data_IF_939936465518
#
_entry.id   IF_939936465518
#
_cell.length_a   1.000
_cell.length_b   1.000
_cell.length_c   1.000
_cell.angle_alpha   90.00
_cell.angle_beta   90.00
_cell.angle_gamma   90.00
#
_symmetry.space_group_name_H-M   'P 1'
#
loop_
_entity.id
_entity.type
_entity.pdbx_description
1 polymer ?
#
# COMPACT_ATOMS: atom_id res chain seq x y z
N UNK A 1 35.20 11.07 -13.44
CA UNK A 1 35.35 10.31 -12.81
C UNK A 1 35.33 10.08 -11.28
N UNK A 2 35.53 9.66 -10.69
CA UNK A 2 35.16 9.16 -8.71
C UNK A 2 33.49 9.30 -8.86
N UNK A 3 32.72 7.26 -8.60
CA UNK A 3 33.56 6.81 -7.49
C UNK A 3 33.48 7.02 -5.81
N UNK A 4 32.67 6.75 -5.51
CA UNK A 4 32.46 6.20 -4.31
C UNK A 4 31.09 5.03 -3.48
N UNK A 5 31.77 3.93 -3.92
CA UNK A 5 31.82 2.66 -3.07
C UNK A 5 30.92 2.58 -2.15
N UNK A 6 30.20 1.27 -2.59
CA UNK A 6 28.97 0.43 -1.65
C UNK A 6 30.05 0.00 -0.41
N UNK A 7 29.58 0.10 0.72
CA UNK A 7 29.86 -0.83 2.01
C UNK A 7 28.47 -1.44 2.38
N UNK A 8 27.97 -2.83 2.15
CA UNK A 8 29.01 -3.55 2.41
C UNK A 8 28.47 -4.42 4.00
N UNK A 9 26.76 -4.76 4.08
CA UNK A 9 26.52 -5.10 5.20
C UNK A 9 26.44 -6.75 4.90
N UNK A 10 26.75 -7.19 6.16
CA UNK A 10 27.02 -8.81 6.18
C UNK A 10 26.20 -9.60 6.76
N UNK A 11 25.97 -10.70 6.01
CA UNK A 11 24.50 -11.47 6.45
C UNK A 11 24.89 -12.13 8.11
N UNK A 12 24.15 -11.73 9.33
CA UNK A 12 24.41 -13.42 10.42
C UNK A 12 23.14 -13.66 10.06
N UNK A 13 23.64 -15.18 9.64
CA UNK A 13 22.60 -16.39 9.30
C UNK A 13 22.26 -16.90 10.52
N UNK A 14 21.74 -16.87 11.55
CA UNK A 14 21.27 -17.41 13.07
C UNK A 14 20.84 -19.17 12.85
N UNK A 15 21.35 -19.47 12.74
CA UNK A 15 20.95 -21.28 12.57
C UNK A 15 20.61 -21.82 13.86
N UNK A 16 19.31 -21.96 14.35
CA UNK A 16 18.89 -22.65 15.98
C UNK A 16 19.91 -24.15 15.44
N UNK A 17 20.72 -24.05 16.13
CA UNK A 17 21.22 -25.35 16.43
C UNK A 17 20.79 -26.02 17.78
N UNK A 18 19.89 -26.61 18.01
CA UNK A 18 19.61 -27.55 18.87
C UNK A 18 20.48 -29.02 18.82
N UNK A 19 20.97 -28.68 19.56
CA UNK A 19 21.78 -30.36 20.21
C UNK A 19 21.48 -30.96 21.38
N UNK A 20 20.47 -32.21 21.64
CA UNK A 20 20.51 -32.73 22.66
C UNK A 20 20.07 -34.47 22.07
N UNK A 21 21.42 -35.00 22.80
CA UNK A 21 21.23 -36.61 21.94
C UNK A 21 21.12 -37.44 23.33
N UNK A 22 20.32 -38.26 23.04
CA UNK A 22 20.21 -39.27 23.88
C UNK A 22 19.27 -40.92 23.35
N UNK A 23 20.35 -41.86 22.77
CA UNK A 23 19.67 -43.41 22.55
C UNK A 23 21.08 -43.60 24.04
N UNK A 24 20.63 -45.35 24.24
CA UNK A 24 20.09 -46.18 23.04
C UNK A 24 18.88 -47.36 23.97
N UNK A 25 18.55 -48.56 22.80
CA UNK A 25 18.08 -49.65 23.07
C UNK A 25 16.83 -49.09 23.58
N UNK A 26 15.54 -50.45 22.63
CA UNK A 26 15.70 -51.57 22.31
C UNK A 26 14.04 -52.19 21.97
N UNK A 27 13.83 -53.64 21.11
CA UNK A 27 14.15 -54.54 20.85
C UNK A 27 13.47 -54.52 19.20
N UNK A 28 14.14 -55.22 18.39
CA UNK A 28 13.33 -56.22 17.21
C UNK A 28 12.35 -57.23 17.40
N UNK A 29 11.02 -56.63 16.68
CA UNK A 29 10.28 -57.99 16.17
C UNK A 29 10.11 -57.75 14.59
N UNK A 30 10.23 -58.92 14.19
CA UNK A 30 10.12 -59.03 12.37
C UNK A 30 8.95 -59.90 12.08
N UNK A 31 7.84 -59.02 11.56
CA UNK A 31 6.80 -60.12 10.49
C UNK A 31 6.96 -59.65 9.37
N UNK A 32 6.62 -61.08 8.41
CA UNK A 32 7.00 -61.02 7.10
C UNK A 32 5.42 -60.54 6.35
N UNK A 33 5.85 -59.54 5.38
CA UNK A 33 5.32 -59.40 4.25
C UNK A 33 4.90 -58.10 3.41
N UNK A 34 6.32 -58.15 2.10
CA UNK A 34 6.49 -57.35 1.38
C UNK A 34 5.66 -56.61 0.47
N UNK A 35 4.82 -55.32 0.70
CA UNK A 35 4.51 -54.71 -0.28
C UNK A 35 4.96 -53.31 -0.33
N UNK A 36 5.39 -52.55 -1.08
CA UNK A 36 5.52 -51.04 -1.60
C UNK A 36 4.70 -50.26 -1.03
N UNK A 37 4.93 -49.66 0.46
CA UNK A 37 3.57 -48.44 0.69
C UNK A 37 4.74 -47.33 -0.08
N UNK A 38 3.90 -46.68 -1.07
CA UNK A 38 4.39 -45.88 -1.80
C UNK A 38 4.03 -44.18 -0.85
N UNK A 39 4.80 -43.38 -0.61
CA UNK A 39 4.76 -42.42 0.60
C UNK A 39 4.38 -41.09 -1.00
N UNK A 40 2.94 -41.43 -0.30
CA UNK A 40 2.36 -39.79 -1.13
C UNK A 40 1.90 -38.99 -0.16
N UNK A 41 2.69 -37.95 0.56
CA UNK A 41 2.03 -37.35 1.57
C UNK A 41 2.77 -35.88 1.44
N UNK A 42 1.89 -35.31 0.81
CA UNK A 42 2.25 -33.97 -0.12
C UNK A 42 0.82 -33.58 -0.97
N UNK A 43 0.15 -33.60 -0.83
CA UNK A 43 -0.91 -33.05 -1.46
C UNK A 43 -2.29 -32.72 -0.71
N UNK A 44 -2.57 -32.92 0.30
CA UNK A 44 -3.92 -32.92 1.78
C UNK A 44 -3.99 -31.15 1.97
N UNK A 45 -2.43 -31.31 1.97
CA UNK A 45 -2.26 -29.85 2.97
C UNK A 45 -2.55 -28.18 2.28
N UNK A 46 -2.03 -28.46 0.73
CA UNK A 46 -2.37 -27.82 -0.28
C UNK A 46 -3.70 -27.70 -0.69
N UNK A 47 -4.70 -28.28 -1.02
CA UNK A 47 -5.79 -28.62 -1.02
C UNK A 47 -6.34 -27.74 -0.02
N UNK A 48 -6.28 -27.92 1.28
CA UNK A 48 -7.35 -27.10 2.56
C UNK A 48 -7.15 -25.81 2.71
N UNK A 49 -5.65 -25.09 2.71
CA UNK A 49 -5.68 -24.08 2.54
C UNK A 49 -6.01 -23.44 1.17
N UNK A 50 -6.45 -23.92 -0.20
CA UNK A 50 -7.24 -23.40 -1.21
C UNK A 50 -8.76 -23.49 -0.79
N UNK A 51 -9.52 -24.58 -0.65
CA UNK A 51 -10.84 -24.49 -0.14
C UNK A 51 -11.33 -23.55 1.12
N UNK A 52 -10.04 -22.82 1.89
CA UNK A 52 -9.93 -21.98 2.80
C UNK A 52 -9.94 -20.93 2.29
N UNK A 53 -9.80 -20.91 1.16
CA UNK A 53 -9.39 -18.98 0.97
C UNK A 53 -11.20 -18.33 0.33
N UNK A 54 -11.14 -16.98 0.44
CA UNK A 54 -12.64 -16.87 0.25
C UNK A 54 -12.79 -16.46 -1.11
N UNK A 55 -13.97 -16.45 -1.47
CA UNK A 55 -14.16 -16.83 -3.05
C UNK A 55 -15.01 -15.57 -3.65
N UNK A 56 -14.65 -14.48 -4.30
CA UNK A 56 -15.60 -13.46 -5.27
C UNK A 56 -16.58 -14.09 -5.77
N UNK A 57 -17.65 -13.29 -6.15
CA UNK A 57 -18.94 -13.30 -6.88
C UNK A 57 -18.13 -13.74 -8.28
N UNK A 58 -19.11 -14.80 -8.62
CA UNK A 58 -18.60 -15.65 -10.26
C UNK A 58 -18.35 -15.32 -11.84
N UNK A 59 -19.10 -13.68 -11.34
CA UNK A 59 -18.76 -12.99 -12.12
C UNK A 59 -17.90 -12.11 -12.13
N UNK A 60 -16.68 -12.41 -11.25
CA UNK A 60 -15.16 -12.18 -11.45
C UNK A 60 -14.42 -12.74 -12.29
N UNK A 61 -14.56 -13.82 -12.78
CA UNK A 61 -13.87 -14.58 -13.85
C UNK A 61 -14.73 -14.41 -15.06
N UNK A 62 -15.64 -13.34 -15.45
CA UNK A 62 -15.53 -13.32 -16.80
C UNK A 62 -14.91 -12.32 -17.82
N UNK A 63 -14.53 -13.07 -19.06
CA UNK A 63 -13.60 -12.02 -19.64
C UNK A 63 -14.02 -10.48 -19.73
N UNK A 64 -15.15 -10.37 -19.68
CA UNK A 64 -15.73 -8.35 -19.89
C UNK A 64 -14.94 -8.10 -18.54
N UNK A 65 -15.09 -8.70 -17.34
CA UNK A 65 -15.03 -8.49 -15.97
C UNK A 65 -13.67 -8.07 -15.85
N UNK A 66 -12.89 -9.55 -16.54
CA UNK A 66 -11.10 -9.71 -16.32
C UNK A 66 -10.48 -7.88 -16.77
N UNK A 67 -11.33 -7.52 -18.04
CA UNK A 67 -10.45 -6.43 -18.52
C UNK A 67 -10.86 -5.15 -17.68
N UNK A 68 -12.19 -4.77 -17.22
CA UNK A 68 -12.04 -3.66 -16.14
C UNK A 68 -11.59 -3.59 -14.87
N UNK A 69 -11.45 -4.89 -14.32
CA UNK A 69 -10.48 -5.04 -13.19
C UNK A 69 -9.03 -4.74 -13.78
N UNK A 70 -8.31 -5.04 -14.71
CA UNK A 70 -6.95 -5.04 -15.61
C UNK A 70 -7.00 -2.88 -15.41
N UNK A 71 -7.41 -2.57 -15.48
CA UNK A 71 -7.69 -1.25 -15.59
C UNK A 71 -7.78 -0.24 -14.39
N UNK A 72 -8.92 -0.81 -13.42
CA UNK A 72 -9.14 -0.24 -12.27
C UNK A 72 -8.17 -0.67 -11.36
N UNK A 73 -7.38 -2.58 -11.22
CA UNK A 73 -6.42 -2.98 -10.47
C UNK A 73 -5.16 -1.73 -10.85
N UNK A 74 -4.69 -1.70 -12.22
CA UNK A 74 -3.44 -1.06 -12.40
C UNK A 74 -3.93 0.94 -12.21
N UNK A 75 -4.90 1.50 -12.50
CA UNK A 75 -5.31 2.57 -11.45
C UNK A 75 -4.88 2.64 -10.22
N UNK A 76 -4.84 1.72 -9.18
CA UNK A 76 -5.07 1.40 -7.68
C UNK A 76 -3.60 1.18 -7.37
N UNK A 77 -2.80 0.61 -8.29
CA UNK A 77 -1.51 1.01 -8.21
C UNK A 77 -1.00 1.85 -8.00
N UNK A 78 -0.97 1.85 -9.67
CA UNK A 78 -0.50 3.77 -9.55
C UNK A 78 -0.48 4.91 -8.51
N UNK A 79 -1.80 4.91 -8.44
CA UNK A 79 -2.51 5.87 -6.70
C UNK A 79 -1.95 5.75 -5.90
N UNK A 80 -1.84 4.07 -5.06
CA UNK A 80 -1.43 3.88 -3.97
C UNK A 80 0.26 3.65 -3.71
N UNK A 81 1.22 3.57 -4.80
CA UNK A 81 1.98 3.84 -4.97
C UNK A 81 2.94 5.23 -5.19
N UNK A 82 2.38 6.32 -5.60
CA UNK A 82 2.48 7.57 -5.46
C UNK A 82 2.13 7.55 -3.68
N UNK A 83 0.92 7.43 -3.35
CA UNK A 83 0.66 7.69 -2.29
C UNK A 83 1.95 7.07 -1.47
N UNK A 84 2.39 6.23 -1.40
CA UNK A 84 3.37 5.71 -0.35
C UNK A 84 5.16 6.09 -1.27
N UNK A 85 5.08 6.90 -2.09
CA UNK A 85 6.17 6.84 -2.71
C UNK A 85 7.10 5.78 -3.11
N UNK A 86 6.22 5.12 -3.80
CA UNK A 86 6.90 4.10 -4.79
C UNK A 86 6.82 4.61 -6.05
N UNK A 87 8.42 4.45 -6.60
CA UNK A 87 9.12 5.03 -7.91
C UNK A 87 9.39 4.05 -8.72
N UNK A 88 9.27 3.40 -10.14
CA UNK A 88 9.83 3.10 -10.93
C UNK A 88 8.97 1.71 -10.95
N UNK A 89 7.64 1.68 -10.48
CA UNK A 89 7.23 0.35 -10.70
C UNK A 89 6.53 -0.15 -12.12
N UNK A 90 7.15 -1.30 -12.59
CA UNK A 90 6.64 -1.85 -13.89
C UNK A 90 5.27 -2.05 -14.03
N UNK A 91 4.62 -2.51 -13.24
CA UNK A 91 3.43 -2.50 -13.35
C UNK A 91 2.22 -1.26 -13.59
N UNK A 92 2.72 -0.17 -13.01
CA UNK A 92 2.39 1.30 -13.03
C UNK A 92 2.25 1.68 -14.09
N UNK A 93 3.27 1.32 -14.63
CA UNK A 93 3.30 2.04 -16.40
C UNK A 93 2.50 1.15 -17.37
N UNK A 94 1.54 2.58 -17.81
CA UNK A 94 0.69 2.28 -19.46
C UNK A 94 1.76 3.27 -20.03
N UNK A 95 2.42 3.00 -20.38
CA UNK A 95 3.43 2.51 -21.67
C UNK A 95 3.74 4.37 -21.76
N UNK A 96 4.22 4.76 -20.82
CA UNK A 96 5.21 6.11 -21.18
C UNK A 96 7.03 5.79 -21.59
N UNK A 97 6.70 5.08 -23.13
CA UNK A 97 7.65 5.96 -23.93
C UNK A 97 7.12 6.85 -24.59
N UNK A 98 7.51 8.12 -24.62
CA UNK A 98 7.40 9.24 -25.78
C UNK A 98 7.59 9.17 -27.24
N UNK A 99 6.97 8.22 -27.94
CA UNK A 99 6.96 8.08 -29.09
C UNK A 99 5.63 8.81 -29.72
N UNK A 100 5.71 9.80 -30.17
CA UNK A 100 4.41 10.65 -30.91
C UNK A 100 4.36 9.78 -32.18
N UNK A 101 3.81 8.77 -32.52
CA UNK A 101 3.16 8.38 -34.11
C UNK A 101 2.04 7.93 -34.11
N UNK A 102 1.61 8.43 -34.80
CA UNK A 102 0.48 8.26 -35.10
C UNK A 102 -0.99 7.84 -34.92
N UNK A 103 -2.14 8.09 -34.64
CA UNK A 103 -3.49 7.00 -34.29
C UNK A 103 -3.91 6.80 -35.77
N UNK A 104 -3.19 5.48 -35.65
CA UNK A 104 -3.87 4.27 -36.65
C UNK A 104 -4.32 3.10 -36.59
N UNK A 105 -5.44 2.74 -36.48
CA UNK A 105 -6.13 1.30 -35.89
C UNK A 105 -5.59 -0.19 -36.01
N UNK A 106 -5.23 0.00 -34.71
CA UNK A 106 -5.28 -1.50 -34.19
C UNK A 106 -6.17 -1.67 -33.41
N UNK A 107 -6.59 -3.22 -33.76
CA UNK A 107 -8.16 -3.75 -32.57
C UNK A 107 -7.43 -3.77 -31.22
N UNK A 108 -8.42 -3.81 -30.48
CA UNK A 108 -8.45 -3.53 -28.82
C UNK A 108 -7.71 -4.80 -27.94
N UNK A 109 -6.75 -4.92 -28.34
CA UNK A 109 -5.64 -5.95 -27.14
C UNK A 109 -5.73 -5.49 -26.34
N UNK A 110 -5.91 -5.93 -25.12
CA UNK A 110 -6.13 -5.15 -23.52
C UNK A 110 -4.84 -4.69 -23.04
N UNK A 111 -4.12 -3.97 -21.62
CA UNK A 111 -3.08 -3.93 -21.52
C UNK A 111 -2.23 -4.75 -21.52
N UNK A 112 -0.59 -4.99 -22.23
CA UNK A 112 0.08 -5.47 -21.70
C UNK A 112 1.23 -5.42 -21.07
N UNK A 113 1.48 -6.11 -20.15
CA UNK A 113 3.01 -5.41 -19.15
C UNK A 113 4.00 -6.21 -19.83
N UNK A 114 5.45 -5.16 -20.06
CA UNK A 114 6.48 -6.35 -20.46
C UNK A 114 7.53 -6.68 -19.07
N UNK A 115 7.65 -7.51 -18.61
CA UNK A 115 9.01 -7.60 -17.05
C UNK A 115 9.57 -8.11 -18.16
N UNK A 116 10.81 -6.78 -18.18
CA UNK A 116 12.37 -7.60 -18.89
C UNK A 116 13.26 -8.49 -17.37
N UNK A 117 13.21 -9.64 -17.01
CA UNK A 117 13.90 -10.14 -16.46
C UNK A 117 15.48 -10.40 -16.63
N UNK A 118 16.35 -10.83 -15.83
CA UNK A 118 18.22 -10.72 -16.17
C UNK A 118 18.08 -12.03 -16.91
N UNK A 119 17.26 -13.06 -16.84
CA UNK A 119 17.47 -14.12 -18.13
C UNK A 119 15.97 -14.45 -19.17
N UNK A 120 14.96 -14.17 -18.73
CA UNK A 120 14.09 -13.96 -19.54
C UNK A 120 13.12 -12.55 -19.56
N UNK A 121 12.79 -12.01 -21.12
CA UNK A 121 11.63 -11.36 -21.24
C UNK A 121 10.12 -11.82 -21.54
N UNK A 122 9.25 -11.65 -20.37
CA UNK A 122 7.98 -12.16 -20.48
C UNK A 122 6.94 -10.68 -20.37
N UNK A 123 5.99 -10.77 -21.28
CA UNK A 123 4.48 -10.58 -21.34
C UNK A 123 3.78 -10.89 -20.61
N UNK A 124 3.27 -10.51 -19.73
CA UNK A 124 1.64 -10.69 -18.92
C UNK A 124 0.41 -9.98 -19.41
N UNK A 125 -0.63 -10.57 -19.99
CA UNK A 125 -1.52 -10.48 -20.60
C UNK A 125 -3.45 -10.42 -19.90
N UNK A 126 -4.33 -9.85 -19.73
CA UNK A 126 -5.39 -10.95 -19.48
C UNK A 126 -5.19 -11.49 -17.71
N UNK A 127 -5.83 -12.67 -17.59
CA UNK A 127 -5.93 -13.14 -16.07
C UNK A 127 -4.86 -12.78 -15.55
N UNK A 128 -3.28 -13.23 -16.24
CA UNK A 128 -1.30 -13.55 -15.56
C UNK A 128 -1.37 -11.67 -15.24
N UNK A 129 -1.97 -10.90 -16.29
CA UNK A 129 -1.58 -9.27 -15.41
C UNK A 129 -2.55 -9.09 -14.23
N UNK A 130 -3.63 -9.37 -14.52
CA UNK A 130 -4.64 -9.00 -13.34
C UNK A 130 -4.14 -10.19 -11.99
N UNK A 131 -3.55 -11.25 -12.08
CA UNK A 131 -3.30 -12.11 -10.57
C UNK A 131 -2.20 -11.20 -10.55
N UNK A 132 -1.35 -10.58 -11.15
CA UNK A 132 0.02 -9.99 -10.48
C UNK A 132 -0.24 -8.32 -9.83
N UNK A 133 -1.59 -7.76 -10.72
CA UNK A 133 -1.55 -6.49 -10.46
C UNK A 133 -2.63 -7.05 -8.62
N UNK A 134 -3.38 -7.42 -8.50
CA UNK A 134 -4.22 -7.87 -7.35
C UNK A 134 -3.37 -8.66 -6.04
N UNK A 135 -2.00 -9.58 -6.84
CA UNK A 135 -1.14 -9.78 -6.16
C UNK A 135 -0.47 -8.80 -5.11
N UNK A 136 0.07 -7.80 -6.49
CA UNK A 136 0.71 -6.88 -5.53
C UNK A 136 -0.11 -6.06 -4.77
N UNK A 137 -1.24 -5.72 -5.32
CA UNK A 137 -1.97 -4.99 -3.92
C UNK A 137 -2.46 -4.85 -2.87
N UNK A 138 -2.16 -6.27 -2.87
CA UNK A 138 -2.54 -6.94 -1.55
C UNK A 138 -1.02 -7.23 -1.09
N UNK A 139 0.08 -7.73 -1.47
CA UNK A 139 1.10 -7.93 -0.56
C UNK A 139 1.92 -6.27 -0.04
N UNK A 140 2.00 -4.93 -1.27
CA UNK A 140 2.68 -4.48 -0.72
C UNK A 140 1.63 -2.89 -0.07
N UNK A 141 0.19 -3.43 -0.27
CA UNK A 141 -0.52 -1.77 -0.19
C UNK A 141 -1.76 -2.65 0.87
N UNK A 142 -1.68 -3.65 1.14
CA UNK A 142 -2.84 -4.49 2.28
C UNK A 142 -3.92 -4.52 1.47
N UNK A 143 -4.17 -4.05 0.55
CA UNK A 143 -5.38 -3.86 -0.65
C UNK A 143 -6.60 -5.30 -0.53
N UNK A 144 -7.42 -5.68 -0.03
CA UNK A 144 -8.22 -6.95 -0.77
C UNK A 144 -9.41 -6.68 -1.95
N UNK A 145 -8.77 -6.94 -3.05
CA UNK A 145 -9.54 -6.31 -4.58
C UNK A 145 -10.78 -6.49 -4.50
N UNK A 146 -11.09 -7.95 -4.49
CA UNK A 146 -11.97 -8.58 -4.05
C UNK A 146 -12.82 -8.96 -2.99
N UNK A 147 -12.03 -8.49 -2.18
CA UNK A 147 -12.63 -8.45 -0.52
C UNK A 147 -13.25 -6.86 -0.51
N UNK A 148 -13.06 -6.11 -1.43
CA UNK A 148 -13.89 -4.50 -1.07
C UNK A 148 -12.77 -4.49 0.72
N UNK A 149 -12.14 -4.63 0.63
CA UNK A 149 -11.11 -3.83 2.06
C UNK A 149 -9.64 -3.11 1.58
N UNK A 150 -9.31 -2.45 2.47
CA UNK A 150 -8.08 -2.02 3.04
C UNK A 150 -7.55 -2.33 4.17
N UNK A 151 -6.32 -2.16 4.66
CA UNK A 151 -5.81 -2.65 5.48
C UNK A 151 -3.99 -2.42 5.39
N UNK A 152 -4.25 -1.64 6.71
CA UNK A 152 -2.41 -1.42 6.93
C UNK A 152 -1.80 -2.47 7.78
N UNK A 153 -2.49 -3.53 8.48
CA UNK A 153 -1.59 -4.83 8.36
C UNK A 153 -2.46 -6.31 7.91
N UNK A 154 -2.57 -6.34 6.38
CA UNK A 154 -2.92 -7.00 5.45
C UNK A 154 -2.66 -8.61 6.25
N UNK A 155 -3.27 -9.24 6.78
CA UNK A 155 -2.90 -10.32 7.52
C UNK A 155 -3.86 -11.53 6.81
N UNK A 156 -3.63 -12.94 6.63
CA UNK A 156 -4.63 -14.11 6.10
C UNK A 156 -4.25 -14.51 4.41
N UNK A 157 -5.50 -14.70 3.97
CA UNK A 157 -6.19 -14.61 2.78
C UNK A 157 -7.06 -13.81 2.41
N UNK A 158 -6.49 -13.27 1.10
CA UNK A 158 -7.22 -12.38 0.26
C UNK A 158 -8.73 -12.95 -0.30
N UNK A 159 -9.28 -12.47 -0.76
CA UNK A 159 -10.46 -12.92 -2.07
C UNK A 159 -10.00 -13.21 -3.01
N UNK A 160 -10.74 -14.03 -3.98
CA UNK A 160 -9.65 -14.82 -5.05
C UNK A 160 -11.04 -15.57 -6.12
N UNK A 161 -11.13 -15.00 -7.32
CA UNK A 161 -12.02 -15.24 -8.18
C UNK A 161 -12.46 -16.48 -7.96
N UNK A 162 -13.77 -17.24 -8.33
CA UNK A 162 -14.21 -17.99 -8.42
C UNK A 162 -14.51 -19.30 -9.36
N UNK A 163 -14.55 -20.45 -9.16
CA UNK A 163 -14.19 -21.32 -10.42
C UNK A 163 -15.48 -21.22 -11.41
N UNK A 164 -15.22 -21.41 -12.73
CA UNK A 164 -16.09 -21.04 -14.13
C UNK A 164 -17.38 -22.31 -14.14
N UNK A 165 -17.27 -22.91 -12.88
CA UNK A 165 -18.09 -24.39 -13.06
C UNK A 165 -19.08 -24.46 -12.49
N UNK A 166 -19.69 -23.09 -11.37
CA UNK A 166 -20.71 -23.43 -10.65
C UNK A 166 -21.65 -21.57 -10.89
N UNK A 167 -22.09 -21.83 -11.71
CA UNK A 167 -23.02 -20.56 -12.25
C UNK A 167 -24.08 -20.94 -12.89
N UNK A 168 -25.24 -21.00 -12.42
CA UNK A 168 -26.85 -20.79 -12.52
C UNK A 168 -27.34 -19.66 -11.75
N UNK A 169 -27.18 -18.61 -12.32
CA UNK A 169 -26.98 -17.24 -11.23
C UNK A 169 -27.87 -16.32 -12.00
N UNK A 170 -29.07 -15.31 -11.49
CA UNK A 170 -29.80 -14.73 -12.39
C UNK A 170 -29.08 -13.36 -11.80
N UNK A 171 -29.03 -12.79 -13.28
CA UNK A 171 -27.91 -12.05 -13.69
C UNK A 171 -27.56 -10.14 -12.58
N UNK A 172 -28.88 -10.26 -12.00
CA UNK A 172 -29.18 -8.83 -11.19
C UNK A 172 -28.12 -8.85 -10.15
N UNK A 173 -28.08 -10.19 -9.42
CA UNK A 173 -26.94 -10.60 -8.22
C UNK A 173 -25.44 -10.39 -8.74
N UNK A 174 -25.23 -10.55 -10.18
CA UNK A 174 -23.52 -9.88 -10.26
C UNK A 174 -23.95 -8.75 -10.87
N UNK A 175 -24.89 -7.89 -11.65
CA UNK A 175 -24.94 -6.67 -11.90
C UNK A 175 -24.67 -5.47 -10.77
N UNK A 176 -25.21 -5.75 -9.47
CA UNK A 176 -25.24 -5.47 -8.39
C UNK A 176 -23.75 -5.27 -7.51
N UNK A 177 -23.63 -6.99 -7.28
CA UNK A 177 -21.82 -6.71 -7.09
C UNK A 177 -20.78 -6.36 -7.50
N UNK A 178 -20.87 -6.01 -9.16
CA UNK A 178 -19.55 -5.32 -10.32
C UNK A 178 -19.66 -3.86 -9.68
N UNK A 179 -21.31 -2.83 -9.73
CA UNK A 179 -21.35 -1.75 -9.40
C UNK A 179 -21.17 -1.52 -7.79
N UNK A 180 -21.19 -2.19 -6.72
CA UNK A 180 -20.44 -1.75 -5.46
C UNK A 180 -19.01 -2.10 -5.64
N UNK A 181 -18.42 -3.23 -5.95
CA UNK A 181 -17.17 -3.25 -6.45
C UNK A 181 -16.22 -2.03 -7.14
N UNK A 182 -16.71 -1.98 -8.39
CA UNK A 182 -16.71 -0.29 -8.96
C UNK A 182 -16.45 0.70 -7.90
N UNK A 183 -18.01 1.16 -7.69
CA UNK A 183 -18.03 2.46 -6.59
C UNK A 183 -17.50 2.66 -5.39
N UNK A 184 -16.77 1.50 -5.00
CA UNK A 184 -15.97 1.76 -3.96
C UNK A 184 -14.43 1.69 -4.43
N UNK A 185 -13.79 1.38 -4.98
CA UNK A 185 -12.63 1.33 -5.88
C UNK A 185 -12.94 2.58 -6.42
N UNK A 186 -13.38 3.30 -7.25
CA UNK A 186 -14.17 4.24 -7.64
C UNK A 186 -13.78 5.13 -6.98
N UNK A 187 -14.61 5.31 -5.37
CA UNK A 187 -14.66 5.90 -4.42
C UNK A 187 -13.18 6.16 -3.65
N UNK A 188 -12.18 5.13 -3.64
CA UNK A 188 -10.79 4.98 -3.20
C UNK A 188 -9.66 5.86 -4.19
N UNK A 189 -10.34 5.71 -5.61
CA UNK A 189 -9.19 6.53 -6.53
C UNK A 189 -9.32 8.27 -6.36
N UNK A 190 -10.73 8.69 -6.50
CA UNK A 190 -10.91 9.74 -5.77
C UNK A 190 -10.46 10.47 -4.52
N UNK A 191 -10.83 9.70 -3.47
CA UNK A 191 -10.25 9.89 -2.25
C UNK A 191 -9.06 10.58 -1.57
N UNK A 192 -8.30 10.08 -0.50
CA UNK A 192 -7.12 10.24 -0.48
C UNK A 192 -6.67 9.01 0.88
N UNK A 193 -5.36 8.50 1.01
CA UNK A 193 -5.42 7.76 2.05
C UNK A 193 -5.87 7.53 3.05
N UNK A 194 -6.56 6.73 3.33
CA UNK A 194 -7.63 6.75 4.74
C UNK A 194 -7.02 6.72 6.20
N UNK A 195 -5.32 7.02 6.23
CA UNK A 195 -4.78 6.48 7.21
C UNK A 195 -4.00 8.03 7.06
N UNK A 196 -3.94 9.16 5.90
CA UNK A 196 -2.86 10.56 6.37
C UNK A 196 -4.93 11.07 6.30
N UNK A 197 -5.97 10.58 6.09
CA UNK A 197 -7.23 11.62 6.03
C UNK A 197 -7.46 11.69 7.86
N UNK A 198 -7.23 10.04 8.62
CA UNK A 198 -6.90 10.20 9.83
C UNK A 198 -6.33 10.79 10.57
N UNK A 199 -5.08 10.91 9.87
CA UNK A 199 -4.16 12.16 10.71
C UNK A 199 -4.55 13.13 10.56
N UNK A 200 -5.08 13.88 9.47
CA UNK A 200 -5.37 15.17 9.44
C UNK A 200 -4.36 16.34 10.02
N UNK A 201 -3.02 15.95 9.01
CA UNK A 201 -1.96 16.78 9.51
C UNK A 201 -2.18 18.52 9.09
N UNK A 202 -2.91 18.64 7.53
CA UNK A 202 -2.68 19.49 7.16
C UNK A 202 -3.87 20.67 8.54
N UNK A 203 -5.05 20.06 9.05
CA UNK A 203 -5.72 20.90 10.07
C UNK A 203 -5.06 20.67 11.16
N UNK A 204 -4.32 20.47 11.75
CA UNK A 204 -3.05 20.49 12.78
C UNK A 204 -2.24 22.16 12.09
N UNK A 205 -1.47 21.28 11.16
CA UNK A 205 -0.51 22.28 10.57
C UNK A 205 -0.99 24.02 10.33
N UNK A 206 -2.70 23.97 9.70
CA UNK A 206 -2.85 24.98 9.57
C UNK A 206 -3.52 25.91 11.55
N UNK A 207 -4.56 24.88 12.10
CA UNK A 207 -4.22 25.54 13.46
C UNK A 207 -3.26 25.87 14.17
N UNK A 208 -1.84 25.15 13.89
CA UNK A 208 -0.86 25.64 14.80
C UNK A 208 -0.47 27.00 14.11
N UNK A 209 -0.51 27.33 12.54
CA UNK A 209 -0.61 28.58 12.12
C UNK A 209 -0.92 29.90 12.81
N UNK A 210 -2.63 29.55 13.05
CA UNK A 210 -3.57 30.38 13.62
C UNK A 210 -2.95 30.47 14.85
N UNK A 211 -2.86 29.59 15.48
CA UNK A 211 -2.50 29.45 17.36
C UNK A 211 -1.01 30.22 17.37
N UNK A 212 -0.40 30.61 16.07
CA UNK A 212 1.32 31.07 16.24
C UNK A 212 1.30 32.64 16.19
N UNK A 213 0.27 33.28 15.50
CA UNK A 213 0.21 34.41 14.50
C UNK A 213 0.23 35.61 15.91
N UNK A 214 -0.07 35.29 16.96
CA UNK A 214 0.00 36.41 18.26
C UNK A 214 1.45 35.82 18.76
N UNK A 215 2.20 35.30 18.69
CA UNK A 215 3.79 35.30 18.74
C UNK A 215 4.44 35.64 17.56
N UNK A 216 3.85 36.45 16.70
CA UNK A 216 4.74 36.91 15.26
C UNK A 216 4.20 38.57 15.89
N UNK A 217 5.59 39.26 16.45
CA UNK A 217 5.73 40.89 16.85
C UNK A 217 6.39 41.51 15.58
N UNK A 218 5.31 42.02 15.17
CA UNK A 218 5.33 43.31 14.01
C UNK A 218 6.13 44.74 14.38
N UNK A 219 7.13 44.81 13.71
CA UNK A 219 8.70 45.81 14.45
C UNK A 219 8.51 46.26 12.96
N UNK A 220 8.44 47.86 12.63
CA UNK A 220 8.82 48.54 12.42
C UNK A 220 10.40 49.30 12.11
N UNK A 221 11.29 49.16 11.08
CA UNK A 221 12.48 49.24 11.21
C UNK A 221 12.66 50.50 9.98
N UNK A 222 13.59 51.42 10.62
CA UNK A 222 13.45 53.28 10.06
C UNK A 222 14.36 52.80 8.52
N UNK A 223 15.56 51.12 8.34
CA UNK A 223 16.03 51.00 7.41
C UNK A 223 15.60 50.12 6.29
N UNK A 224 14.89 49.43 6.82
CA UNK A 224 14.41 47.95 6.27
C UNK A 224 12.80 47.60 6.52
N UNK A 225 12.00 48.99 6.45
CA UNK A 225 10.45 48.56 6.65
C UNK A 225 10.32 47.83 7.56
N UNK A 226 9.36 46.49 7.76
CA UNK A 226 8.96 45.68 8.42
C UNK A 226 9.84 44.49 9.04
N UNK A 227 10.05 44.39 10.05
CA UNK A 227 10.67 42.87 10.75
C UNK A 227 9.61 42.38 11.43
N UNK A 228 9.82 41.22 11.75
CA UNK A 228 8.91 40.27 12.11
C UNK A 228 9.62 39.07 13.29
N UNK A 229 9.37 39.38 14.95
CA UNK A 229 9.84 39.02 16.12
C UNK A 229 9.66 37.63 16.48
N UNK A 230 9.86 37.21 17.32
CA UNK A 230 9.45 35.83 17.87
C UNK A 230 9.05 36.56 18.81
N UNK A 231 7.75 35.83 19.50
CA UNK A 231 7.07 36.42 20.75
C UNK A 231 7.39 35.55 21.91
N UNK A 232 7.62 33.88 21.95
CA UNK A 232 7.93 33.18 22.61
C UNK A 232 8.80 34.38 24.06
N UNK A 233 8.97 33.62 24.60
CA UNK A 233 9.51 33.87 26.09
C UNK A 233 11.25 34.03 26.23
N UNK A 234 11.82 34.83 25.94
CA UNK A 234 13.35 34.45 26.54
C UNK A 234 13.93 34.88 24.93
N UNK A 235 12.93 34.94 23.63
CA UNK A 235 13.44 34.91 22.56
C UNK A 235 13.17 36.03 21.93
N UNK A 236 14.73 36.27 20.99
CA UNK A 236 14.75 37.52 20.53
C UNK A 236 14.94 37.46 19.30
N UNK A 237 14.95 36.64 18.48
CA UNK A 237 14.88 36.50 17.09
C UNK A 237 14.00 37.34 16.51
N UNK A 238 14.59 37.58 15.03
CA UNK A 238 14.12 38.78 14.27
C UNK A 238 14.20 38.15 12.62
N UNK A 239 13.39 38.54 12.03
CA UNK A 239 13.52 38.04 10.53
C UNK A 239 12.62 39.07 9.79
N UNK A 240 12.58 38.86 8.51
CA UNK A 240 12.26 39.71 7.28
C UNK A 240 11.22 39.35 6.89
N UNK A 241 10.35 38.33 7.13
CA UNK A 241 8.89 37.87 6.95
C UNK A 241 8.58 37.27 8.14
N UNK A 242 7.02 37.08 8.51
CA UNK A 242 6.18 36.24 9.17
C UNK A 242 6.61 34.62 8.74
N UNK A 243 6.68 34.42 8.13
CA UNK A 243 6.23 32.70 7.78
C UNK A 243 7.98 32.15 8.60
N UNK A 244 9.06 32.95 8.35
CA UNK A 244 10.49 32.47 9.23
C UNK A 244 10.06 32.56 10.80
N UNK A 245 9.11 33.77 11.13
CA UNK A 245 9.10 33.43 12.54
C UNK A 245 7.76 31.99 12.64
N UNK A 246 7.18 31.51 12.26
CA UNK A 246 6.42 30.46 12.28
C UNK A 246 7.23 28.94 12.41
N UNK A 247 8.19 28.95 11.15
CA UNK A 247 8.99 28.02 11.10
C UNK A 247 10.25 28.00 12.18
N UNK A 248 10.55 29.31 12.67
CA UNK A 248 11.17 29.26 13.85
C UNK A 248 10.61 28.65 15.56
N UNK A 249 9.61 29.22 15.36
CA UNK A 249 8.37 29.08 16.22
C UNK A 249 8.38 27.21 16.61
N UNK A 250 7.99 26.80 15.40
CA UNK A 250 7.76 25.31 14.93
C UNK A 250 9.18 24.27 15.40
N UNK A 251 10.37 24.86 15.10
CA UNK A 251 11.57 24.32 15.12
C UNK A 251 12.36 24.46 16.29
N UNK A 252 12.25 25.53 17.08
CA UNK A 252 12.58 26.45 18.53
C UNK A 252 11.98 26.82 19.51
N UNK A 253 10.40 26.51 19.64
CA UNK A 253 9.72 26.47 20.74
C UNK A 253 8.62 25.07 20.39
N UNK A 254 9.31 23.89 20.68
CA UNK A 254 8.13 22.59 20.17
C UNK A 254 7.19 22.82 21.20
N UNK A 255 7.63 22.59 22.37
CA UNK A 255 6.92 22.80 23.63
C UNK A 255 5.51 23.71 23.54
N UNK A 256 5.70 24.62 23.31
CA UNK A 256 4.96 26.21 22.40
C UNK A 256 3.38 25.56 21.47
N UNK A 257 4.37 25.06 20.75
CA UNK A 257 3.44 24.23 19.80
C UNK A 257 2.41 22.95 20.15
N UNK A 258 2.92 22.58 20.94
CA UNK A 258 2.62 21.36 21.66
C UNK A 258 1.57 22.13 22.51
N UNK A 259 1.51 22.47 23.58
CA UNK A 259 0.55 23.23 23.95
C UNK A 259 -0.53 23.72 23.34
N UNK A 260 -0.21 24.86 22.38
CA UNK A 260 -1.27 25.53 21.78
C UNK A 260 -1.84 24.43 20.35
N UNK A 261 -1.43 23.55 20.09
CA UNK A 261 -2.21 22.73 19.38
C UNK A 261 -2.89 21.25 20.30
N UNK A 262 -2.33 21.09 21.71
CA UNK A 262 -3.24 19.95 22.22
C UNK A 262 -4.85 20.07 22.19
N UNK A 263 -5.56 20.57 22.42
CA UNK A 263 -7.29 20.57 22.51
C UNK A 263 -7.13 20.25 20.64
N UNK A 264 -6.54 20.88 19.65
CA UNK A 264 -7.22 20.24 18.31
C UNK A 264 -6.67 18.86 17.48
N UNK A 265 -5.32 18.79 18.44
CA UNK A 265 -4.84 16.88 18.59
C UNK A 265 -5.97 15.91 18.98
N UNK A 266 -6.30 16.36 20.88
CA UNK A 266 -7.23 15.66 21.30
C UNK A 266 -8.92 15.61 20.82
N UNK A 267 -9.38 16.87 20.30
CA UNK A 267 -10.85 16.79 19.77
C UNK A 267 -10.57 16.11 18.50
N UNK A 268 -9.23 16.01 17.07
CA UNK A 268 -8.79 15.23 16.44
C UNK A 268 -9.63 13.33 16.84
N UNK A 269 -8.34 13.46 17.75
CA UNK A 269 -8.24 11.69 18.03
C UNK A 269 -9.56 11.06 18.91
N UNK A 270 -10.24 11.80 19.71
CA UNK A 270 -11.90 11.72 20.02
C UNK A 270 -12.46 11.95 18.71
N UNK A 271 -12.72 12.83 18.08
CA UNK A 271 -13.70 12.14 16.81
C UNK A 271 -13.27 10.58 15.76
N UNK A 272 -12.11 10.91 16.03
CA UNK A 272 -11.57 9.39 15.12
C UNK A 272 -11.85 8.44 15.95
N UNK A 273 -11.42 7.95 17.01
CA UNK A 273 -12.45 7.02 17.99
C UNK A 273 -13.46 6.94 18.14
N UNK A 274 -14.53 7.88 17.62
CA UNK A 274 -15.77 8.07 18.03
C UNK A 274 -16.65 7.33 16.94
N UNK A 275 -15.93 7.35 15.26
CA UNK A 275 -16.29 6.90 13.91
C UNK A 275 -16.40 5.29 14.15
#
# INVERSE_FOLDING_TARGET
MNSVCWYGLKTIGNSSKSGNGSEPNSEDEVGPGGKRRRHGRGTEKENDHLSATPKAHPVSSEPRRIQVDIEQAQALVRKLDMEKGIEDNVLSSSGQGKLEVEKSHGGSMGPIVIIRGLTAIKGLEGVELLDTLITYLWRVHGLDYYGVSESSEAKGLRHVRADNKTHDGTDASGSDWEKKLDSFWQARLEGQDPLETLTAKDKIDAAATEALDPFVRKIRDEKYGWKYGCGAKGCTKLFHAPEFVHKHLRLKHPDLVMELTSKVREDLYFQNYMK
#
